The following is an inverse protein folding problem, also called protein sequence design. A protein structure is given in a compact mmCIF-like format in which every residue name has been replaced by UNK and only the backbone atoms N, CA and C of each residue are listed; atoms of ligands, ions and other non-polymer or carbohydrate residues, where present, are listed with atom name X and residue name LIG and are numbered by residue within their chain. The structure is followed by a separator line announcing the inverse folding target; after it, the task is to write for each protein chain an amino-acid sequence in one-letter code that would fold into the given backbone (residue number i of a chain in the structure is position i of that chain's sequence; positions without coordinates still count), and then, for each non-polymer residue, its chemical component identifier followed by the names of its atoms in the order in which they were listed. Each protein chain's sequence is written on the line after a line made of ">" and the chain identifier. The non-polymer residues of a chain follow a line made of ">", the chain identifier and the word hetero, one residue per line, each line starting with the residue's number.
data_IF_410350805113
#
_entry.id   IF_410350805113
#
_cell.length_a   1.000
_cell.length_b   1.000
_cell.length_c   1.000
_cell.angle_alpha   90.00
_cell.angle_beta   90.00
_cell.angle_gamma   90.00
#
_symmetry.space_group_name_H-M   'P 1'
#
loop_
_entity.id
_entity.type
_entity.pdbx_description
1 polymer ?
#
# COMPACT_ATOMS: atom_id res chain seq x y z
N UNK A 1 3.89 17.41 -7.40
CA UNK A 1 4.10 17.63 -6.16
C UNK A 1 4.23 16.11 -5.67
N UNK A 2 3.55 15.05 -5.91
CA UNK A 2 3.79 13.69 -5.16
C UNK A 2 5.23 13.71 -5.05
N UNK A 3 6.20 13.73 -6.33
CA UNK A 3 7.39 13.57 -6.70
C UNK A 3 8.48 14.19 -5.21
N UNK A 4 8.10 15.34 -4.81
CA UNK A 4 8.37 16.31 -3.54
C UNK A 4 8.13 15.71 -2.32
N UNK A 5 6.88 15.30 -2.65
CA UNK A 5 6.63 14.08 -0.90
C UNK A 5 7.37 13.03 -1.08
N UNK A 6 7.60 12.45 -2.02
CA UNK A 6 8.45 11.26 -2.09
C UNK A 6 10.06 11.45 -1.27
N UNK A 7 10.33 12.56 -2.10
CA UNK A 7 11.80 12.96 -2.10
C UNK A 7 12.03 13.34 0.07
N UNK A 8 10.89 14.09 0.22
CA UNK A 8 10.83 14.25 1.63
C UNK A 8 10.59 12.91 2.46
N UNK A 9 10.38 12.34 2.24
CA UNK A 9 9.85 10.87 2.66
C UNK A 9 10.81 10.78 2.91
N UNK A 10 11.85 10.43 1.95
CA UNK A 10 13.10 9.46 1.86
C UNK A 10 14.31 9.89 2.54
N UNK A 11 14.22 11.13 2.24
CA UNK A 11 14.71 12.64 3.48
C UNK A 11 14.63 12.16 4.54
N UNK A 12 13.85 12.31 5.17
CA UNK A 12 12.92 12.10 6.63
C UNK A 12 13.82 11.10 7.36
N UNK A 13 13.25 9.79 6.61
CA UNK A 13 13.42 8.81 7.01
C UNK A 13 14.98 8.56 6.91
N UNK A 14 16.05 8.98 6.09
CA UNK A 14 17.72 9.06 6.41
C UNK A 14 18.11 9.83 7.44
N UNK A 15 17.12 11.02 7.62
CA UNK A 15 17.67 11.54 8.60
C UNK A 15 17.46 10.75 9.68
N UNK A 16 16.26 10.45 10.46
CA UNK A 16 16.14 9.59 11.26
C UNK A 16 17.09 8.66 11.80
N UNK A 17 17.12 7.69 10.10
CA UNK A 17 18.37 6.48 10.58
C UNK A 17 19.39 7.17 10.69
N UNK A 18 20.20 8.03 10.41
CA UNK A 18 21.33 8.78 10.85
C UNK A 18 21.76 9.29 12.02
N UNK A 19 20.97 10.01 12.68
CA UNK A 19 20.31 9.98 14.07
C UNK A 19 20.35 8.86 14.90
N UNK A 20 19.51 8.01 14.38
CA UNK A 20 19.43 6.67 15.39
C UNK A 20 21.04 6.27 15.35
N UNK A 21 21.98 5.86 14.59
CA UNK A 21 22.91 5.16 14.19
C UNK A 21 23.48 6.16 14.78
N UNK A 22 23.62 7.68 14.75
CA UNK A 22 24.50 8.14 15.23
C UNK A 22 24.41 8.18 17.33
N UNK A 23 23.25 8.29 17.58
CA UNK A 23 23.05 7.95 19.18
C UNK A 23 23.45 6.27 19.56
N UNK A 24 23.31 4.82 18.40
CA UNK A 24 23.25 4.10 19.07
C UNK A 24 25.85 3.70 18.95
N UNK A 25 26.09 3.89 17.75
CA UNK A 25 27.30 3.70 17.56
C UNK A 25 28.43 5.13 17.26
N UNK A 26 28.30 6.15 17.42
CA UNK A 26 28.47 7.77 17.47
C UNK A 26 29.03 7.64 15.91
N UNK A 27 30.30 8.34 15.37
CA UNK A 27 30.47 8.82 14.06
C UNK A 27 30.14 7.48 13.16
N UNK A 28 30.71 6.24 13.63
CA UNK A 28 31.16 5.05 13.26
C UNK A 28 29.54 4.63 13.00
N UNK A 29 28.58 4.38 13.59
CA UNK A 29 27.03 4.09 13.75
C UNK A 29 26.43 5.09 12.89
N UNK A 30 26.34 6.58 12.53
CA UNK A 30 26.02 7.56 11.37
C UNK A 30 26.61 6.91 10.61
N UNK A 31 27.26 6.78 9.99
CA UNK A 31 28.42 6.36 8.67
C UNK A 31 27.74 5.45 8.13
N UNK A 32 27.66 4.05 9.51
CA UNK A 32 27.09 3.11 8.50
C UNK A 32 25.38 3.06 8.41
N UNK A 33 24.75 3.90 9.16
CA UNK A 33 23.45 3.80 9.26
C UNK A 33 23.15 5.21 7.64
N UNK A 34 23.77 5.69 7.11
CA UNK A 34 23.84 6.52 6.37
C UNK A 34 23.70 5.60 5.05
N UNK A 35 24.75 4.84 5.08
CA UNK A 35 25.36 4.09 3.84
C UNK A 35 24.12 2.99 3.71
N UNK A 36 23.71 2.79 4.61
CA UNK A 36 22.18 1.40 4.87
C UNK A 36 20.97 2.39 4.78
N UNK A 37 21.10 3.70 4.53
CA UNK A 37 19.34 4.54 4.44
C UNK A 37 19.73 4.46 2.86
N UNK A 38 21.18 5.01 2.28
CA UNK A 38 20.77 4.92 0.74
C UNK A 38 20.72 4.19 0.06
N UNK A 39 20.99 2.49 0.30
CA UNK A 39 20.69 1.61 -0.10
C UNK A 39 19.48 1.33 0.05
N UNK A 40 18.35 1.45 1.48
CA UNK A 40 17.29 1.02 1.39
C UNK A 40 16.04 1.67 0.06
N UNK A 41 16.69 3.26 0.11
CA UNK A 41 15.84 4.35 -0.51
C UNK A 41 16.40 3.91 -2.23
N UNK A 42 17.08 3.47 -2.59
CA UNK A 42 17.75 3.20 -4.07
C UNK A 42 16.41 1.44 -3.78
N UNK A 43 16.70 0.69 -3.11
CA UNK A 43 16.04 -0.22 -3.27
C UNK A 43 14.62 -0.53 -3.57
N UNK A 44 14.13 0.63 -2.71
CA UNK A 44 12.47 1.22 -2.40
C UNK A 44 11.86 1.82 -3.45
N UNK A 45 13.00 2.55 -4.28
CA UNK A 45 12.64 3.59 -5.62
C UNK A 45 12.33 2.41 -6.53
N UNK A 46 13.19 1.60 -6.94
CA UNK A 46 13.51 1.16 -7.97
C UNK A 46 12.96 -0.33 -8.25
N UNK A 47 12.44 -1.46 -6.76
CA UNK A 47 12.05 -2.70 -6.83
C UNK A 47 10.69 -2.53 -6.52
N UNK A 48 10.12 -1.39 -5.39
CA UNK A 48 8.91 -1.50 -4.27
C UNK A 48 8.11 -1.79 -4.94
N UNK A 49 7.46 -2.13 -6.83
CA UNK A 49 6.15 -2.98 -7.04
C UNK A 49 6.75 -4.40 -6.90
N UNK A 50 8.15 -4.99 -7.70
CA UNK A 50 8.31 -6.17 -7.31
C UNK A 50 8.53 -6.61 -5.92
N UNK A 51 8.61 -6.14 -5.28
CA UNK A 51 8.51 -6.81 -3.78
C UNK A 51 7.08 -6.76 -2.90
N UNK A 52 6.63 -6.06 -3.55
CA UNK A 52 4.74 -5.58 -3.13
C UNK A 52 4.29 -6.99 -3.74
N UNK A 53 4.21 -6.92 -5.37
CA UNK A 53 3.85 -8.04 -5.79
C UNK A 53 4.32 -9.48 -5.70
N UNK A 54 5.25 -9.48 -4.96
CA UNK A 54 5.90 -10.90 -4.61
C UNK A 54 5.52 -11.17 -3.28
N UNK A 55 4.89 -10.05 -2.21
CA UNK A 55 4.26 -10.17 -0.99
C UNK A 55 2.86 -10.85 -1.11
N UNK A 56 2.52 -10.31 -2.20
CA UNK A 56 0.89 -11.05 -2.14
C UNK A 56 1.34 -12.14 -3.43
N UNK A 57 1.83 -12.62 -3.72
CA UNK A 57 2.39 -13.56 -4.96
C UNK A 57 1.46 -13.65 -5.87
N UNK A 58 1.58 -11.97 -6.51
CA UNK A 58 1.15 -11.94 -7.36
C UNK A 58 1.39 -12.36 -8.85
N UNK A 59 0.43 -13.14 -9.76
CA UNK A 59 0.56 -13.81 -11.25
C UNK A 59 0.45 -13.13 -11.92
N UNK A 60 1.67 -12.58 -12.94
CA UNK A 60 1.42 -11.54 -13.79
C UNK A 60 0.82 -12.82 -14.88
N UNK A 61 -0.08 -11.99 -15.68
CA UNK A 61 -1.17 -12.70 -16.68
C UNK A 61 -1.13 -11.99 -17.81
N UNK A 62 -1.48 -12.70 -18.84
CA UNK A 62 -1.45 -12.61 -20.03
C UNK A 62 -3.02 -11.93 -20.36
N UNK A 63 -3.45 -11.32 -21.99
CA UNK A 63 -4.53 -11.33 -22.32
C UNK A 63 -5.29 -12.34 -22.44
N UNK A 64 -4.81 -13.70 -22.72
CA UNK A 64 -5.01 -15.24 -22.80
C UNK A 64 -5.61 -15.95 -21.65
N UNK A 65 -4.76 -15.46 -20.23
CA UNK A 65 -5.42 -15.90 -19.26
C UNK A 65 -6.61 -14.84 -18.67
N UNK A 66 -6.58 -13.99 -19.00
CA UNK A 66 -7.60 -12.91 -18.20
C UNK A 66 -7.94 -12.20 -19.23
N UNK A 67 -9.17 -12.46 -20.49
CA UNK A 67 -9.39 -11.80 -21.42
C UNK A 67 -10.71 -10.41 -20.94
N UNK A 68 -11.19 -10.73 -20.10
CA UNK A 68 -12.41 -9.84 -19.09
C UNK A 68 -11.46 -8.72 -18.66
N UNK A 69 -10.64 -8.99 -18.09
CA UNK A 69 -10.06 -7.93 -17.49
C UNK A 69 -9.01 -6.99 -18.23
N UNK A 70 -8.58 -8.29 -18.70
CA UNK A 70 -7.30 -7.01 -19.38
C UNK A 70 -8.37 -6.40 -20.21
N UNK A 71 -9.74 -7.24 -21.17
CA UNK A 71 -10.18 -6.10 -21.66
C UNK A 71 -10.67 -4.72 -21.12
N UNK A 72 -11.09 -4.95 -19.57
CA UNK A 72 -11.35 -3.68 -18.88
C UNK A 72 -10.24 -2.72 -18.96
N UNK A 73 -9.05 -3.25 -18.61
CA UNK A 73 -7.84 -2.46 -17.93
C UNK A 73 -7.58 -1.81 -19.64
N UNK A 74 -7.48 -2.23 -20.55
CA UNK A 74 -7.58 -1.53 -22.08
C UNK A 74 -8.25 -0.40 -22.31
N UNK A 75 -9.54 -0.92 -22.21
CA UNK A 75 -10.51 0.10 -22.31
C UNK A 75 -9.95 1.47 -21.76
N UNK A 76 -10.43 1.31 -20.66
CA UNK A 76 -9.83 2.44 -19.45
C UNK A 76 -7.89 3.45 -19.57
N UNK A 77 -7.53 2.62 -20.17
CA UNK A 77 -6.15 2.93 -20.46
C UNK A 77 -5.61 3.76 -21.52
N UNK A 78 -6.75 3.35 -22.85
CA UNK A 78 -6.68 3.86 -24.06
C UNK A 78 -7.74 5.20 -23.57
N UNK A 79 -8.83 5.09 -23.23
CA UNK A 79 -9.30 6.77 -23.16
C UNK A 79 -8.55 6.98 -21.83
N UNK A 80 -7.76 6.71 -20.81
CA UNK A 80 -7.22 8.10 -20.34
C UNK A 80 -5.79 8.50 -20.87
N UNK A 81 -5.16 8.05 -22.18
CA UNK A 81 -4.53 8.30 -23.11
C UNK A 81 -2.73 7.79 -22.15
N UNK A 82 -3.06 6.51 -21.50
CA UNK A 82 -1.82 5.56 -20.67
C UNK A 82 -1.61 4.66 -21.10
N UNK A 83 0.26 4.37 -21.09
CA UNK A 83 0.71 3.09 -21.14
C UNK A 83 -0.09 1.97 -20.83
N UNK A 84 -0.58 0.54 -21.34
CA UNK A 84 -1.09 -0.46 -20.55
C UNK A 84 0.06 -0.88 -19.61
N UNK A 85 -0.74 -0.95 -18.50
CA UNK A 85 0.32 -1.73 -17.26
C UNK A 85 0.32 -2.92 -17.45
N UNK A 86 1.06 -3.70 -16.56
CA UNK A 86 0.90 -4.69 -16.00
C UNK A 86 -0.12 -5.39 -15.39
N UNK A 87 -0.52 -6.68 -15.89
CA UNK A 87 -1.88 -6.73 -14.93
C UNK A 87 -1.40 -8.26 -14.71
N UNK A 88 -2.10 -8.16 -13.20
CA UNK A 88 -1.75 -9.75 -12.21
C UNK A 88 -2.65 -10.01 -11.44
N UNK A 89 -2.70 -10.98 -11.27
CA UNK A 89 -3.97 -11.87 -10.58
C UNK A 89 -3.34 -12.20 -8.97
N UNK A 90 -4.12 -12.01 -8.33
CA UNK A 90 -3.59 -12.81 -6.93
C UNK A 90 -4.62 -14.06 -6.17
N UNK A 91 -4.18 -14.81 -5.92
CA UNK A 91 -5.09 -15.71 -5.56
C UNK A 91 -5.34 -15.70 -3.92
N UNK A 92 -6.05 -14.83 -3.78
CA UNK A 92 -7.23 -14.81 -2.30
C UNK A 92 -8.72 -14.61 -2.73
N UNK A 93 -9.10 -14.84 -1.31
CA UNK A 93 -10.54 -14.89 -1.40
C UNK A 93 -11.27 -13.18 -0.71
N UNK A 94 -10.52 -12.66 0.01
CA UNK A 94 -10.66 -11.75 0.08
C UNK A 94 -10.71 -10.72 -1.04
N UNK A 95 -11.56 -9.62 -1.29
CA UNK A 95 -11.98 -9.10 -2.40
C UNK A 95 -10.87 -7.89 -2.21
N UNK A 96 -10.22 -7.84 -2.90
CA UNK A 96 -9.24 -6.14 -3.69
C UNK A 96 -8.67 -6.11 -4.58
N UNK A 97 -8.03 -4.84 -4.86
CA UNK A 97 -7.50 -4.16 -6.11
C UNK A 97 -6.09 -3.00 -5.84
N UNK A 98 -5.42 -3.13 -5.88
CA UNK A 98 -4.66 -1.88 -6.16
C UNK A 98 -3.01 -1.67 -7.45
N UNK A 99 -3.02 -0.60 -7.71
CA UNK A 99 -1.93 -0.28 -8.91
C UNK A 99 -0.59 0.14 -7.45
N UNK A 100 0.41 -0.14 -8.33
CA UNK A 100 1.86 -0.11 -7.75
C UNK A 100 2.40 0.11 -9.03
N UNK A 101 3.64 0.76 -8.63
CA UNK A 101 5.44 1.15 -9.31
C UNK A 101 5.50 2.46 -9.11
N UNK A 102 6.51 2.92 -10.46
CA UNK A 102 6.79 4.12 -9.64
C UNK A 102 6.80 5.32 -10.72
N UNK A 103 5.97 4.94 -11.79
CA UNK A 103 5.25 6.26 -12.84
C UNK A 103 4.37 5.38 -13.74
N UNK A 104 3.71 5.93 -14.77
CA UNK A 104 2.49 5.06 -15.75
C UNK A 104 3.71 4.30 -16.68
N UNK A 105 4.31 4.10 -17.06
CA UNK A 105 5.12 4.02 -17.56
C UNK A 105 5.71 2.51 -17.02
N UNK A 106 5.50 2.20 -16.05
CA UNK A 106 6.29 1.62 -14.74
C UNK A 106 5.11 1.14 -14.16
N UNK A 107 4.05 0.78 -14.13
CA UNK A 107 2.74 0.56 -13.57
C UNK A 107 2.29 -0.98 -13.64
N UNK A 108 1.84 -1.07 -12.55
CA UNK A 108 1.75 -2.56 -12.37
C UNK A 108 -0.10 -2.57 -11.89
N UNK A 109 -1.15 -3.11 -12.10
CA UNK A 109 -2.46 -3.45 -11.66
C UNK A 109 -2.49 -5.15 -11.29
N UNK A 110 -3.00 -4.87 -9.94
CA UNK A 110 -3.82 -6.33 -9.26
C UNK A 110 -4.42 -6.12 -8.62
N UNK A 111 -5.51 -7.38 -9.07
CA UNK A 111 -6.54 -7.86 -8.63
C UNK A 111 -6.60 -9.21 -7.62
N UNK A 112 -7.35 -9.50 -6.59
CA UNK A 112 -7.19 -10.92 -6.27
C UNK A 112 -8.38 -11.38 -7.16
N UNK A 113 -8.53 -12.76 -7.21
CA UNK A 113 -9.80 -13.99 -7.26
C UNK A 113 -11.19 -13.15 -6.58
N UNK A 114 -11.00 -13.12 -5.22
CA UNK A 114 -12.05 -12.76 -4.65
C UNK A 114 -12.88 -11.51 -4.66
N UNK A 115 -12.33 -10.11 -5.05
CA UNK A 115 -12.73 -9.01 -6.11
C UNK A 115 -13.57 -9.42 -7.51
N UNK A 116 -12.82 -10.38 -8.23
CA UNK A 116 -13.63 -10.95 -9.48
C UNK A 116 -14.59 -11.62 -9.26
N UNK A 117 -14.89 -12.52 -7.98
CA UNK A 117 -15.82 -13.02 -7.74
C UNK A 117 -17.45 -12.16 -7.42
N UNK A 118 -16.99 -11.55 -6.74
CA UNK A 118 -17.79 -10.28 -6.10
C UNK A 118 -19.05 -9.32 -6.91
N UNK A 119 -17.55 -8.44 -7.84
CA UNK A 119 -17.92 -7.84 -8.29
C UNK A 119 -18.95 -7.70 -10.01
N UNK A 120 -19.58 -7.15 -10.62
CA UNK A 120 -19.81 -7.49 -11.54
C UNK A 120 -19.04 -6.21 -12.88
N UNK A 121 -18.95 -6.59 -13.90
CA UNK A 121 -18.33 -6.03 -14.87
C UNK A 121 -17.36 -4.57 -14.54
N UNK A 122 -19.03 -3.76 -14.80
CA UNK A 122 -19.05 -2.51 -14.54
C UNK A 122 -18.57 -1.87 -13.18
N UNK A 123 -18.90 -2.61 -11.97
CA UNK A 123 -18.36 -2.86 -10.72
C UNK A 123 -16.69 -2.72 -10.50
N UNK A 124 -16.40 -3.90 -11.58
CA UNK A 124 -14.86 -3.75 -11.60
C UNK A 124 -14.22 -2.97 -12.69
N UNK A 125 -14.76 -2.50 -13.73
CA UNK A 125 -14.45 -1.26 -14.38
C UNK A 125 -14.22 0.07 -13.74
N UNK A 126 -15.42 0.31 -12.47
CA UNK A 126 -14.99 1.20 -11.78
C UNK A 126 -13.57 1.43 -10.27
N UNK A 127 -13.77 0.06 -10.11
CA UNK A 127 -12.72 -0.20 -9.47
C UNK A 127 -10.80 0.25 -9.66
N UNK A 128 -11.34 -0.67 -11.25
CA UNK A 128 -9.44 -0.49 -11.93
C UNK A 128 -9.47 0.98 -12.58
N UNK A 129 -10.56 1.64 -12.47
CA UNK A 129 -10.11 3.31 -12.94
C UNK A 129 -10.35 4.09 -11.84
N UNK A 130 -10.18 3.82 -10.61
CA UNK A 130 -9.58 4.41 -9.31
C UNK A 130 -8.71 3.81 -9.43
N UNK A 131 -8.01 3.09 -9.34
CA UNK A 131 -6.65 2.38 -9.41
C UNK A 131 -5.88 3.70 -10.47
N UNK A 132 -5.90 3.39 -11.45
CA UNK A 132 -5.48 3.93 -12.78
C UNK A 132 -5.51 5.75 -12.56
N UNK A 133 -6.57 5.88 -11.99
CA UNK A 133 -6.59 7.49 -11.41
C UNK A 133 -5.42 8.15 -10.32
N UNK A 134 -5.19 6.68 -9.59
CA UNK A 134 -3.49 7.39 -8.89
C UNK A 134 -2.19 6.74 -9.77
N UNK A 135 -2.35 6.05 -10.70
CA UNK A 135 -1.46 6.25 -11.48
C UNK A 135 -1.26 7.31 -12.28
N UNK A 136 -2.19 7.95 -12.95
CA UNK A 136 -2.35 8.98 -13.93
C UNK A 136 -1.91 10.12 -12.70
N UNK A 137 -2.14 10.43 -11.32
CA UNK A 137 -2.16 11.45 -10.78
C UNK A 137 -0.33 11.07 -10.02
N UNK A 138 0.32 9.72 -10.42
CA UNK A 138 1.17 9.20 -9.88
C UNK A 138 1.47 9.13 -8.42
N UNK A 139 0.80 8.73 -7.62
CA UNK A 139 0.67 8.38 -6.21
C UNK A 139 1.09 7.43 -5.85
N UNK A 140 0.94 6.48 -6.82
CA UNK A 140 1.55 4.82 -6.75
C UNK A 140 3.11 5.03 -6.46
N UNK A 141 3.77 5.53 -6.77
CA UNK A 141 5.07 6.13 -6.10
C UNK A 141 5.41 5.96 -4.36
N UNK A 142 4.96 7.09 -3.66
CA UNK A 142 4.50 7.28 -2.36
C UNK A 142 4.01 5.76 -1.38
N UNK A 143 2.44 5.60 -2.03
CA UNK A 143 1.99 4.48 -1.62
C UNK A 143 3.47 3.33 -1.59
N UNK A 144 3.54 2.93 -2.38
CA UNK A 144 4.36 1.60 -2.86
C UNK A 144 5.94 1.96 -2.19
N UNK A 145 6.66 2.68 -1.95
CA UNK A 145 7.79 3.15 -1.08
C UNK A 145 7.07 2.98 0.00
N UNK A 146 5.97 3.71 0.69
CA UNK A 146 5.52 3.29 2.09
C UNK A 146 5.18 1.95 2.63
N UNK A 147 4.62 1.31 1.72
CA UNK A 147 4.04 -0.21 1.91
C UNK A 147 5.11 -1.05 2.27
N UNK A 148 6.87 -0.79 1.09
CA UNK A 148 7.82 -1.79 1.13
C UNK A 148 8.49 -1.34 2.25
N UNK A 149 8.66 -0.09 3.02
CA UNK A 149 9.68 0.25 4.29
C UNK A 149 8.78 -0.45 5.38
N UNK A 150 7.13 0.56 5.43
CA UNK A 150 6.27 -0.27 6.09
C UNK A 150 6.63 -1.94 6.69
N UNK A 151 6.25 -2.53 5.37
CA UNK A 151 6.76 -4.24 5.22
C UNK A 151 8.32 -4.70 5.81
N UNK A 152 8.86 -4.10 5.54
CA UNK A 152 10.59 -3.98 6.21
C UNK A 152 10.31 -3.92 7.30
N UNK A 153 9.83 -3.11 7.67
CA UNK A 153 9.85 -3.15 9.13
C UNK A 153 8.92 -4.07 9.72
N UNK A 154 7.84 -4.28 9.56
CA UNK A 154 7.04 -5.24 10.19
C UNK A 154 7.52 -6.43 10.36
N UNK A 155 8.41 -6.93 9.21
CA UNK A 155 9.51 -8.59 9.45
C UNK A 155 10.58 -8.11 10.46
N UNK A 156 11.62 -6.89 10.39
CA UNK A 156 12.40 -6.58 11.09
C UNK A 156 11.61 -6.89 12.86
N UNK A 157 10.44 -6.28 13.47
CA UNK A 157 9.69 -6.56 14.33
C UNK A 157 9.67 -7.70 14.49
N UNK A 158 9.44 -8.58 13.52
CA UNK A 158 9.38 -10.45 13.70
C UNK A 158 9.78 -10.84 14.08
N UNK A 159 11.13 -10.63 13.14
CA UNK A 159 12.26 -11.13 13.65
C UNK A 159 12.87 -10.96 15.04
N UNK A 160 13.09 -9.57 15.83
CA UNK A 160 13.36 -9.50 16.93
C UNK A 160 12.03 -10.11 17.94
N UNK A 161 11.42 -10.52 17.98
CA UNK A 161 9.90 -11.07 18.58
C UNK A 161 10.51 -12.79 18.48
N UNK A 162 10.79 -13.09 17.48
CA UNK A 162 11.38 -14.60 17.61
C UNK A 162 12.68 -14.93 18.09
N UNK A 163 13.45 -13.76 17.75
CA UNK A 163 14.73 -14.06 18.70
C UNK A 163 14.73 -13.53 20.52
N UNK A 164 13.86 -12.59 20.87
CA UNK A 164 13.51 -12.52 21.98
C UNK A 164 12.67 -14.29 22.53
N UNK A 165 12.02 -14.89 21.65
CA UNK A 165 11.21 -16.26 22.41
C UNK A 165 12.24 -17.40 22.06
N UNK A 166 13.64 -17.78 20.96
CA UNK A 166 13.76 -19.18 20.44
C UNK A 166 15.57 -18.25 21.07
N UNK A 167 16.07 -17.37 20.75
CA UNK A 167 17.08 -16.80 21.27
C UNK A 167 17.51 -17.23 22.91
N UNK A 168 18.52 -17.80 22.93
CA UNK A 168 18.82 -19.07 24.57
C UNK A 168 18.85 -17.77 25.53
N UNK A 169 18.37 -18.02 26.52
CA UNK A 169 18.55 -17.51 28.06
C UNK A 169 20.01 -17.58 28.12
N UNK A 170 20.78 -16.41 28.03
CA UNK A 170 22.15 -16.80 28.44
C UNK A 170 21.62 -16.26 29.86
N UNK A 171 22.62 -17.02 30.57
CA UNK A 171 22.23 -17.41 32.43
C UNK A 171 22.44 -15.96 33.84
N UNK A 172 22.70 -15.04 32.66
CA UNK A 172 22.89 -13.84 33.37
C UNK A 172 22.32 -12.66 32.53
N UNK A 173 20.98 -12.11 33.09
CA UNK A 173 20.60 -10.96 32.99
C UNK A 173 18.88 -10.88 32.88
N UNK A 174 18.36 -10.12 34.40
CA UNK A 174 17.04 -9.46 33.93
C UNK A 174 16.31 -8.51 33.48
N UNK A 175 17.26 -8.25 32.16
CA UNK A 175 16.96 -6.89 31.37
C UNK A 175 17.05 -7.71 29.90
N UNK A 176 15.56 -7.44 29.64
CA UNK A 176 15.56 -7.77 28.14
C UNK A 176 16.43 -6.69 27.59
N UNK A 177 16.81 -7.68 26.23
CA UNK A 177 17.86 -7.02 25.27
C UNK A 177 17.63 -5.07 25.15
N UNK A 178 18.17 -4.24 25.67
CA UNK A 178 17.85 -2.59 25.66
C UNK A 178 17.59 -2.13 23.80
N UNK A 179 18.64 -2.78 23.47
CA UNK A 179 18.80 -2.08 21.98
C UNK A 179 17.21 -2.53 21.03
N UNK A 180 16.90 -4.09 21.49
CA UNK A 180 15.94 -4.47 20.54
C UNK A 180 14.45 -3.74 21.34
N UNK A 181 14.39 -3.35 22.71
CA UNK A 181 13.27 -2.71 22.94
C UNK A 181 13.35 -1.07 22.33
N UNK A 182 14.68 -0.53 22.28
CA UNK A 182 15.22 1.04 21.70
C UNK A 182 14.39 0.72 20.33
N UNK A 183 14.62 -0.20 19.38
CA UNK A 183 14.30 -0.25 18.28
C UNK A 183 12.99 -0.15 17.82
N UNK A 184 12.55 -1.23 18.76
CA UNK A 184 10.98 -1.34 18.92
C UNK A 184 9.79 0.47 19.22
N UNK A 185 10.89 1.34 20.37
CA UNK A 185 10.40 2.56 20.32
C UNK A 185 10.80 3.41 19.53
N UNK A 186 11.56 3.31 18.55
CA UNK A 186 11.72 3.90 17.37
C UNK A 186 11.21 3.70 15.98
N UNK A 187 11.13 2.24 15.99
CA UNK A 187 10.68 2.13 15.07
C UNK A 187 9.08 1.92 14.52
N UNK A 188 7.94 1.69 15.45
CA UNK A 188 6.71 1.99 15.22
C UNK A 188 6.40 3.28 15.27
N UNK A 189 7.05 4.63 16.24
CA UNK A 189 6.48 5.79 15.43
C UNK A 189 6.91 6.17 13.82
N UNK A 190 8.05 5.68 13.41
CA UNK A 190 8.23 5.70 11.78
C UNK A 190 7.77 4.98 11.06
N UNK A 191 7.23 3.88 11.54
CA UNK A 191 6.28 3.27 10.47
C UNK A 191 4.78 4.16 10.34
N UNK A 192 4.48 4.22 11.76
CA UNK A 192 3.28 4.83 11.55
C UNK A 192 3.46 6.69 10.91
N UNK A 193 4.76 6.88 10.84
CA UNK A 193 4.72 8.52 10.18
C UNK A 193 4.97 8.36 8.64
N UNK A 194 5.40 7.07 8.31
CA UNK A 194 5.70 6.92 7.00
C UNK A 194 4.33 6.45 6.16
N UNK A 195 3.47 5.77 6.56
CA UNK A 195 2.18 5.00 6.41
C UNK A 195 1.06 6.65 6.45
N UNK A 196 1.58 7.85 7.32
CA UNK A 196 0.32 9.01 6.89
C UNK A 196 0.79 9.58 6.17
N UNK A 197 2.26 9.52 5.77
CA UNK A 197 2.69 10.44 4.79
C UNK A 197 2.12 9.90 3.22
N UNK A 198 2.15 8.16 3.25
CA UNK A 198 1.80 7.96 2.23
C UNK A 198 0.06 8.40 1.98
N UNK A 199 -0.40 8.47 3.13
CA UNK A 199 -2.23 8.40 2.80
C UNK A 199 -2.45 9.95 2.61
N UNK A 200 -3.28 10.52 1.73
CA UNK A 200 -3.95 11.62 1.76
C UNK A 200 -5.49 11.50 1.44
N UNK A 201 -6.65 11.50 2.50
CA UNK A 201 -7.62 11.36 2.10
C UNK A 201 -8.30 12.64 0.87
N UNK A 202 -7.58 13.95 0.60
CA UNK A 202 -7.63 14.34 -0.57
C UNK A 202 -7.64 13.60 -2.16
N UNK A 203 -6.56 12.76 -1.66
CA UNK A 203 -5.75 11.99 -2.94
C UNK A 203 -6.71 11.00 -3.25
N UNK A 204 -7.57 10.28 -2.02
CA UNK A 204 -8.95 9.26 -2.52
C UNK A 204 -10.13 10.11 -3.09
N UNK A 205 -10.30 10.97 -2.40
CA UNK A 205 -11.48 12.02 -2.94
C UNK A 205 -11.42 12.20 -4.25
N UNK A 206 -10.12 12.43 -5.21
CA UNK A 206 -9.53 12.90 -6.40
C UNK A 206 -9.11 11.93 -7.24
N UNK A 207 -8.76 10.47 -6.58
CA UNK A 207 -9.26 9.40 -7.31
C UNK A 207 -10.31 8.97 -7.79
N UNK A 208 -11.17 9.34 -6.76
CA UNK A 208 -12.59 8.67 -6.78
C UNK A 208 -13.45 9.41 -8.07
N UNK A 209 -13.16 10.64 -8.26
CA UNK A 209 -13.99 11.55 -8.75
C UNK A 209 -13.25 11.39 -10.36
N UNK A 210 -11.68 11.27 -10.68
CA UNK A 210 -10.85 10.98 -11.68
C UNK A 210 -11.58 9.36 -12.42
N UNK A 211 -11.46 8.15 -11.34
CA UNK A 211 -12.14 6.70 -11.78
C UNK A 211 -13.23 7.22 -12.35
N UNK A 212 -14.33 7.53 -11.54
CA UNK A 212 -15.73 8.16 -12.20
C UNK A 212 -16.14 8.84 -13.50
N UNK A 213 -15.06 9.50 -13.44
CA UNK A 213 -15.24 10.38 -15.20
C UNK A 213 -14.62 8.99 -16.04
N UNK A 214 -13.14 8.54 -15.68
CA UNK A 214 -13.01 7.36 -16.27
C UNK A 214 -13.69 6.29 -16.86
N UNK A 215 -14.02 5.83 -16.20
CA UNK A 215 -15.26 4.66 -16.08
C UNK A 215 -16.60 4.98 -17.01
N UNK A 216 -16.72 6.71 -17.13
CA UNK A 216 -17.78 6.96 -17.34
C UNK A 216 -19.71 6.94 -16.27
N UNK A 217 -19.15 6.51 -15.16
CA UNK A 217 -20.52 6.43 -14.40
C UNK A 217 -19.82 6.73 -12.98
N UNK A 218 -19.93 6.92 -11.95
CA UNK A 218 -19.96 7.22 -10.76
C UNK A 218 -20.53 6.20 -9.98
N UNK A 219 -21.66 5.33 -10.32
CA UNK A 219 -22.52 4.38 -9.24
C UNK A 219 -21.39 3.55 -9.74
N UNK A 220 -20.49 2.53 -11.10
CA UNK A 220 -19.91 1.51 -10.91
C UNK A 220 -19.28 1.35 -9.69
N UNK A 221 -17.89 2.53 -9.74
CA UNK A 221 -17.55 2.20 -8.24
C UNK A 221 -18.22 2.62 -6.63
N UNK A 222 -18.97 3.24 -6.49
CA UNK A 222 -20.54 3.39 -5.60
C UNK A 222 -20.38 1.52 -5.38
N UNK A 223 -21.60 1.40 -6.15
CA UNK A 223 -21.41 -0.26 -6.27
C UNK A 223 -20.72 -1.43 -5.44
N UNK A 224 -19.21 -1.12 -6.05
CA UNK A 224 -18.73 -1.55 -5.85
C UNK A 224 -18.12 -1.20 -4.23
N UNK A 225 -17.92 -0.05 -3.65
CA UNK A 225 -17.42 0.17 -2.52
C UNK A 225 -18.28 -0.62 -1.56
N UNK A 226 -19.50 -0.63 -1.17
CA UNK A 226 -20.97 -1.48 -1.16
C UNK A 226 -20.66 -2.81 -0.82
N UNK A 227 -20.43 -3.25 -1.66
CA UNK A 227 -19.93 -4.74 -1.80
C UNK A 227 -19.04 -5.15 -1.38
N UNK A 228 -17.84 -4.44 -1.21
CA UNK A 228 -16.58 -4.88 -1.10
C UNK A 228 -16.55 -4.24 0.91
N UNK A 229 -17.37 -3.44 1.36
CA UNK A 229 -17.33 -3.34 2.47
C UNK A 229 -18.70 -4.28 3.38
N UNK A 230 -19.58 -4.64 2.53
CA UNK A 230 -19.71 -5.60 3.49
C UNK A 230 -19.38 -6.91 3.59
N UNK A 231 -18.27 -7.47 1.86
CA UNK A 231 -17.14 -8.60 1.82
C UNK A 231 -16.56 -8.31 3.26
N UNK A 232 -15.87 -7.25 3.64
CA UNK A 232 -14.26 -6.80 4.43
C UNK A 232 -15.06 -7.18 5.80
N UNK A 233 -16.39 -7.07 6.02
CA UNK A 233 -17.04 -7.55 7.57
C UNK A 233 -16.78 -8.97 8.25
N UNK A 234 -17.31 -9.66 6.64
CA UNK A 234 -17.49 -10.98 6.49
C UNK A 234 -16.06 -12.22 6.47
N UNK A 235 -15.27 -11.72 5.43
CA UNK A 235 -13.80 -12.49 5.70
C UNK A 235 -13.36 -11.95 5.86
N UNK A 236 -12.00 -12.16 7.56
CA UNK A 236 -11.34 -11.86 8.08
C UNK A 236 -10.11 -11.68 7.15
N UNK A 237 -9.30 -10.99 7.04
CA UNK A 237 -8.19 -10.62 6.35
C UNK A 237 -6.72 -10.96 7.22
N UNK A 238 -6.00 -11.86 6.93
CA UNK A 238 -4.78 -11.62 7.46
C UNK A 238 -3.79 -10.36 6.83
N UNK A 239 -4.37 -9.43 6.95
CA UNK A 239 -3.64 -8.16 6.28
C UNK A 239 -2.29 -7.73 7.19
N UNK A 240 -0.69 -7.60 6.76
CA UNK A 240 -0.11 -6.88 6.96
C UNK A 240 -0.84 -5.62 7.56
N UNK A 241 -1.04 -4.67 8.86
CA UNK A 241 -1.17 -3.72 8.77
C UNK A 241 0.19 -2.55 7.95
N UNK A 242 0.88 -2.37 7.98
CA UNK A 242 2.06 -2.10 7.06
C UNK A 242 1.32 -2.04 5.72
N UNK A 243 0.62 -2.39 4.92
CA UNK A 243 0.20 -2.64 3.57
C UNK A 243 -1.20 -2.53 3.60
N UNK A 244 -2.03 -2.20 4.28
CA UNK A 244 -3.51 -1.62 4.61
C UNK A 244 -3.81 -0.53 3.91
N UNK A 245 -2.99 0.28 3.69
CA UNK A 245 -3.41 1.40 2.64
C UNK A 245 -3.53 1.15 1.56
N UNK A 246 -3.06 0.00 0.73
CA UNK A 246 -3.16 -0.56 -0.69
C UNK A 246 -4.28 -1.09 -0.77
N UNK A 247 -4.89 -1.16 0.34
CA UNK A 247 -6.76 -1.78 0.09
C UNK A 247 -7.37 -0.78 -0.36
N UNK A 248 -8.33 -1.04 -1.44
CA UNK A 248 -9.35 -0.05 -1.63
C UNK A 248 -10.36 0.58 -0.57
N UNK A 249 -10.54 -0.84 0.44
CA UNK A 249 -11.49 -0.67 1.76
C UNK A 249 -10.31 -1.51 2.52
N UNK A 250 -10.48 -0.70 3.57
CA UNK A 250 -9.64 -1.00 4.80
C UNK A 250 -10.02 -2.42 5.41
N UNK A 251 -9.05 -3.46 5.52
CA UNK A 251 -9.19 -4.93 6.03
C UNK A 251 -9.13 -4.95 7.48
N UNK A 252 -8.63 -4.05 8.18
CA UNK A 252 -8.32 -3.79 9.31
C UNK A 252 -9.61 -3.32 10.29
N UNK A 253 -10.47 -4.30 10.32
CA UNK A 253 -12.18 -4.16 10.96
C UNK A 253 -11.63 -4.42 12.90
N UNK A 254 -11.05 -3.42 13.44
CA UNK A 254 -10.76 -3.48 14.83
C UNK A 254 -11.09 -2.41 15.38
N UNK A 255 -11.44 -2.09 16.63
CA UNK A 255 -11.89 -1.23 17.46
C UNK A 255 -10.84 -0.25 18.11
N UNK A 256 -10.93 0.94 18.30
CA UNK A 256 -9.14 1.10 19.01
C UNK A 256 -8.75 2.30 18.48
N UNK A 257 -7.40 1.67 19.01
CA UNK A 257 -6.14 2.45 17.92
C UNK A 257 -6.01 2.14 16.41
N UNK A 258 -6.53 1.18 15.98
CA UNK A 258 -6.84 0.52 14.72
C UNK A 258 -7.14 1.71 14.04
N UNK A 259 -8.36 2.08 14.16
CA UNK A 259 -9.41 3.25 13.48
C UNK A 259 -8.07 4.54 13.51
N UNK A 260 -7.19 4.88 14.03
CA UNK A 260 -6.09 5.70 14.12
C UNK A 260 -5.36 5.78 12.38
N UNK A 261 -5.10 4.22 12.19
CA UNK A 261 -4.17 3.97 11.14
C UNK A 261 -5.22 3.62 9.82
N UNK A 262 -6.28 4.25 9.92
CA UNK A 262 -7.42 4.16 8.72
C UNK A 262 -6.95 5.04 7.94
N UNK A 263 -6.82 4.69 6.53
CA UNK A 263 -6.03 5.33 5.55
C UNK A 263 -6.90 5.88 4.53
N UNK A 264 -8.07 5.80 4.42
CA UNK A 264 -9.37 5.62 3.57
C UNK A 264 -10.02 6.98 4.63
N UNK A 265 -11.11 7.44 3.08
CA UNK A 265 -12.03 8.48 3.93
C UNK A 265 -13.27 7.33 4.65
N UNK A 266 -14.07 7.26 5.21
CA UNK A 266 -14.98 6.45 5.85
C UNK A 266 -16.07 5.91 4.25
N UNK A 267 -16.20 4.97 4.16
CA UNK A 267 -16.64 4.69 2.50
C UNK A 267 -17.99 5.24 2.63
N UNK A 268 -18.88 5.72 3.45
CA UNK A 268 -20.57 5.92 3.40
C UNK A 268 -19.85 7.54 2.62
N UNK A 269 -19.07 7.86 3.12
CA UNK A 269 -18.59 9.75 2.66
C UNK A 269 -18.48 9.67 0.69
N UNK A 270 -17.44 8.51 0.94
CA UNK A 270 -17.11 7.87 -0.83
C UNK A 270 -18.33 7.87 -1.71
N UNK A 271 -18.91 7.02 -0.88
CA UNK A 271 -20.17 6.50 -1.70
C UNK A 271 -20.94 7.58 -1.54
N UNK A 272 -21.25 8.56 -0.70
CA UNK A 272 -22.01 9.36 -0.90
C UNK A 272 -22.04 10.48 -1.68
N UNK A 273 -20.64 11.46 -1.84
CA UNK A 273 -19.80 12.22 -3.27
C UNK A 273 -19.98 11.62 -4.40
N UNK A 274 -19.66 10.02 -4.55
CA UNK A 274 -19.99 9.94 -5.69
C UNK A 274 -21.64 9.56 -6.38
N UNK A 275 -22.68 9.23 -5.43
CA UNK A 275 -23.37 9.07 -5.94
C UNK A 275 -24.04 10.99 -5.84
N UNK A 276 -23.67 11.41 -5.51
CA UNK A 276 -24.09 12.91 -5.90
C UNK A 276 -23.22 13.30 -6.86
N UNK A 277 -22.53 12.72 -7.84
CA UNK A 277 -21.64 13.58 -9.20
C UNK A 277 -22.78 13.39 -10.15
N UNK A 278 -22.67 14.27 -10.86
CA UNK A 278 -23.16 14.18 -12.38
C UNK A 278 -22.02 14.70 -13.02
N UNK A 279 -21.93 13.44 -14.07
CA UNK A 279 -20.91 13.38 -15.12
C UNK A 279 -21.49 14.28 -16.58
#
# INVERSE_FOLDING_TARGET
>A
MNNIKTLFLLVTLTLILVWAGGALGGKQGMTMALIFALLMNFFAYWFSDKIVLRMYRARLVSESDAPELYGVVRRLVQKAGMPMPRVYIINEDQPNAFATGRNPKHASVAVTTGIMRILSHEELQGVIAHELSHVRHRDILISTIAATIAGAISYLAQMAQWAMIFGGRGDDDEGGNPIASLAMMIVGPIAALIVQMAISRSREYSADEGGARLAGNPRYLAGALRKLNAASQKIPMHANPATSHMFIVNPLSGGGLLKLFSTHPPIEERIARLESMSL
#
